data_IF_422000432748
#
_entry.id   IF_422000432748
#
_cell.length_a   1.000
_cell.length_b   1.000
_cell.length_c   1.000
_cell.angle_alpha   90.00
_cell.angle_beta   90.00
_cell.angle_gamma   90.00
#
_symmetry.space_group_name_H-M   'P 1'
#
loop_
_entity.id
_entity.type
_entity.pdbx_description
1 polymer ?
#
# COMPACT_ATOMS: atom_id res chain seq x y z
N UNK A 1 26.74 28.23 -33.17
CA UNK A 1 25.97 27.22 -33.12
C UNK A 1 24.37 27.51 -33.10
N UNK A 2 23.77 27.10 -33.36
CA UNK A 2 22.04 27.08 -33.61
C UNK A 2 21.81 26.36 -32.33
N UNK A 3 20.57 26.40 -31.30
CA UNK A 3 20.41 25.31 -30.34
C UNK A 3 19.13 24.60 -31.16
N UNK A 4 19.23 23.19 -30.96
CA UNK A 4 18.29 22.40 -31.28
C UNK A 4 17.05 22.47 -30.68
N UNK A 5 16.32 22.45 -31.94
CA UNK A 5 14.76 22.80 -31.79
C UNK A 5 13.69 21.36 -31.52
N UNK A 6 13.45 20.43 -30.66
CA UNK A 6 12.98 19.21 -30.81
C UNK A 6 11.37 19.62 -31.00
N UNK A 7 11.18 19.06 -31.75
CA UNK A 7 9.47 19.53 -32.55
C UNK A 7 8.86 17.88 -32.58
N UNK A 8 7.89 17.97 -31.00
CA UNK A 8 6.75 16.58 -31.15
C UNK A 8 5.38 16.71 -31.70
N UNK A 9 5.42 15.81 -32.35
CA UNK A 9 3.92 16.14 -32.80
C UNK A 9 3.20 14.92 -32.36
N UNK A 10 2.07 15.19 -31.97
CA UNK A 10 1.30 13.90 -31.36
C UNK A 10 0.12 13.84 -31.68
N UNK A 11 0.06 12.66 -32.88
CA UNK A 11 -1.78 12.31 -33.87
C UNK A 11 -2.24 11.47 -32.61
N UNK A 12 -3.19 11.91 -32.53
CA UNK A 12 -4.55 11.15 -31.94
C UNK A 12 -5.12 10.01 -32.74
N UNK A 13 -4.80 8.82 -32.55
CA UNK A 13 -5.15 7.63 -33.80
C UNK A 13 -6.71 7.50 -32.52
N UNK A 14 -7.72 8.16 -33.16
CA UNK A 14 -9.00 7.25 -32.66
C UNK A 14 -9.69 6.06 -33.42
N UNK A 15 -9.66 5.18 -32.50
CA UNK A 15 -10.13 3.88 -33.20
C UNK A 15 -11.26 3.35 -32.26
N UNK A 16 -12.73 3.90 -32.97
CA UNK A 16 -13.89 3.28 -32.50
C UNK A 16 -14.20 1.80 -32.50
N UNK A 17 -14.19 1.47 -31.81
CA UNK A 17 -14.50 -0.52 -31.49
C UNK A 17 -16.26 -0.64 -30.86
N UNK A 18 -16.82 -0.80 -31.24
CA UNK A 18 -18.42 -0.81 -30.83
C UNK A 18 -18.16 -1.57 -30.24
N UNK A 19 -19.39 -2.19 -29.09
CA UNK A 19 -19.29 -2.53 -28.02
C UNK A 19 -21.04 -3.15 -28.33
N UNK A 20 -20.58 -5.22 -27.74
CA UNK A 20 -21.96 -5.76 -28.18
C UNK A 20 -22.82 -5.34 -27.12
N UNK A 21 -24.00 -5.55 -27.25
CA UNK A 21 -25.13 -5.80 -25.99
C UNK A 21 -25.39 -6.61 -25.76
N UNK A 22 -25.89 -6.68 -24.39
CA UNK A 22 -26.03 -7.96 -23.30
C UNK A 22 -27.09 -8.44 -23.46
N UNK A 23 -28.16 -9.54 -23.43
CA UNK A 23 -28.91 -11.01 -23.53
C UNK A 23 -29.07 -11.16 -22.46
N UNK A 24 -30.31 -11.05 -21.89
CA UNK A 24 -31.28 -11.07 -20.67
C UNK A 24 -31.60 -12.24 -20.21
N UNK A 25 -31.55 -12.25 -18.47
CA UNK A 25 -31.95 -13.42 -18.03
C UNK A 25 -31.81 -14.79 -17.79
N UNK A 26 -31.47 -14.70 -16.61
CA UNK A 26 -31.34 -16.44 -15.69
C UNK A 26 -32.43 -15.80 -14.24
N UNK A 27 -33.52 -16.40 -14.14
CA UNK A 27 -34.00 -16.38 -12.84
C UNK A 27 -33.47 -17.78 -11.96
N UNK A 28 -33.10 -17.08 -10.74
CA UNK A 28 -32.50 -18.15 -9.48
C UNK A 28 -33.78 -18.07 -8.61
N UNK A 29 -34.43 -19.57 -8.67
CA UNK A 29 -35.28 -19.95 -7.22
C UNK A 29 -34.51 -19.90 -5.63
N UNK A 30 -35.45 -20.28 -5.02
CA UNK A 30 -34.82 -19.84 -3.43
C UNK A 30 -34.82 -21.53 -3.30
N UNK A 31 -34.31 -21.73 -1.85
CA UNK A 31 -34.77 -22.44 -0.76
C UNK A 31 -33.65 -23.81 -0.59
N UNK A 32 -32.88 -23.77 0.56
CA UNK A 32 -33.07 -24.41 1.81
C UNK A 32 -32.19 -24.75 2.69
N UNK A 33 -32.93 -24.63 4.09
CA UNK A 33 -32.57 -24.87 5.00
C UNK A 33 -31.88 -26.31 5.34
N UNK A 34 -30.33 -26.08 6.34
CA UNK A 34 -30.28 -27.57 7.41
C UNK A 34 -29.43 -26.07 8.31
N UNK A 35 -30.16 -26.78 9.67
CA UNK A 35 -29.63 -26.44 10.76
C UNK A 35 -28.65 -28.13 11.40
N UNK A 36 -27.32 -27.67 11.60
CA UNK A 36 -26.74 -28.71 12.59
C UNK A 36 -25.79 -27.84 13.63
N UNK A 37 -25.93 -27.73 14.50
CA UNK A 37 -25.19 -27.46 16.07
C UNK A 37 -23.68 -27.77 15.87
N UNK A 38 -22.42 -27.10 16.11
CA UNK A 38 -21.03 -27.55 16.80
C UNK A 38 -20.71 -26.41 17.38
N UNK A 39 -20.60 -26.81 18.89
CA UNK A 39 -19.79 -26.04 19.70
C UNK A 39 -18.89 -25.23 19.47
N UNK A 40 -19.20 -23.54 20.20
CA UNK A 40 -17.71 -23.54 19.68
C UNK A 40 -17.55 -23.09 21.02
N UNK A 41 -15.61 -23.43 21.04
CA UNK A 41 -14.84 -22.96 22.01
C UNK A 41 -14.55 -21.11 21.45
N UNK A 42 -14.56 -20.76 22.64
CA UNK A 42 -14.20 -19.38 23.02
C UNK A 42 -13.08 -18.98 23.20
N UNK A 43 -12.12 -18.34 21.84
CA UNK A 43 -10.97 -18.05 22.13
C UNK A 43 -11.19 -16.60 22.79
N UNK A 44 -11.08 -16.26 23.72
CA UNK A 44 -11.44 -14.94 24.18
C UNK A 44 -10.47 -13.71 23.25
N UNK A 45 -10.88 -12.91 22.99
CA UNK A 45 -10.05 -11.70 22.49
C UNK A 45 -8.87 -11.09 23.41
N UNK A 46 -7.83 -11.21 22.66
CA UNK A 46 -6.37 -10.54 23.30
C UNK A 46 -6.80 -9.19 23.49
N UNK A 47 -6.91 -8.93 25.36
CA UNK A 47 -6.96 -7.51 25.68
C UNK A 47 -6.36 -6.29 25.07
N UNK A 48 -6.87 -5.26 24.25
CA UNK A 48 -6.17 -4.05 23.96
C UNK A 48 -6.11 -3.52 25.27
N UNK A 49 -5.09 -3.59 25.84
CA UNK A 49 -4.94 -2.48 26.74
C UNK A 49 -4.57 -1.39 26.22
N UNK A 50 -5.74 0.04 26.25
CA UNK A 50 -5.20 1.27 26.41
C UNK A 50 -5.60 2.06 24.61
N UNK A 51 -6.86 1.76 24.69
CA UNK A 51 -7.45 2.66 23.48
C UNK A 51 -7.79 3.90 24.36
N UNK A 52 -7.29 4.26 25.30
CA UNK A 52 -7.96 5.24 26.19
C UNK A 52 -6.77 6.71 26.22
N UNK A 53 -5.74 6.62 25.29
CA UNK A 53 -4.94 8.22 25.06
C UNK A 53 -5.78 8.75 23.50
N UNK A 54 -6.77 8.79 23.33
CA UNK A 54 -7.49 9.32 22.38
C UNK A 54 -7.17 10.72 22.21
N UNK A 55 -6.26 11.49 22.66
CA UNK A 55 -6.97 13.17 23.41
C UNK A 55 -5.39 13.99 22.90
N UNK A 56 -4.28 13.06 23.07
CA UNK A 56 -2.90 13.77 23.24
C UNK A 56 -2.57 14.43 21.99
N UNK A 57 -2.19 15.39 21.40
CA UNK A 57 -1.61 15.82 20.37
C UNK A 57 0.17 15.64 20.29
N UNK A 58 0.48 14.45 19.64
CA UNK A 58 1.93 14.19 19.41
C UNK A 58 2.56 14.87 19.08
N UNK A 59 1.91 15.85 18.01
CA UNK A 59 2.92 16.96 17.38
C UNK A 59 3.80 18.11 18.06
N UNK A 60 3.41 18.48 19.42
CA UNK A 60 4.08 19.32 20.25
C UNK A 60 5.69 18.53 20.70
N UNK A 61 5.81 16.96 20.89
CA UNK A 61 7.00 16.39 20.62
C UNK A 61 7.96 16.03 19.41
N UNK A 62 7.69 16.85 18.33
CA UNK A 62 8.68 16.66 17.26
C UNK A 62 9.71 17.37 17.23
N UNK A 63 11.38 16.86 16.36
CA UNK A 63 12.18 17.73 16.63
C UNK A 63 11.79 18.90 15.20
N UNK A 64 12.54 19.74 15.59
CA UNK A 64 12.25 21.06 14.32
C UNK A 64 12.65 20.54 12.93
N UNK A 65 13.27 19.41 12.77
CA UNK A 65 13.46 18.75 11.28
C UNK A 65 12.24 18.35 10.74
N UNK A 66 11.77 17.38 11.67
CA UNK A 66 10.48 17.05 11.46
C UNK A 66 9.12 17.71 10.97
N UNK A 67 9.21 19.10 11.68
CA UNK A 67 8.18 19.99 11.37
C UNK A 67 8.22 20.35 9.71
N UNK A 68 9.35 19.64 9.23
CA UNK A 68 9.30 20.27 7.67
C UNK A 68 8.30 19.33 7.02
N UNK A 69 8.03 18.02 7.53
CA UNK A 69 7.14 17.43 6.87
C UNK A 69 5.80 17.83 7.13
N UNK A 70 5.25 18.03 5.92
CA UNK A 70 3.40 18.80 6.12
C UNK A 70 2.46 17.99 5.28
N UNK A 71 3.04 17.04 4.34
CA UNK A 71 1.78 16.38 3.55
C UNK A 71 2.32 14.65 3.73
N UNK A 72 1.33 14.02 4.35
CA UNK A 72 1.13 12.87 3.84
C UNK A 72 0.64 12.15 3.39
N UNK A 73 0.60 11.52 1.87
CA UNK A 73 0.05 10.40 0.71
C UNK A 73 0.03 9.48 1.14
N UNK A 74 -1.24 8.74 1.48
CA UNK A 74 -1.89 7.73 1.57
C UNK A 74 -2.18 6.91 0.57
N UNK A 75 -2.22 5.98 0.03
CA UNK A 75 -2.64 5.12 -0.62
C UNK A 75 -3.15 4.10 -0.75
N UNK A 76 -4.54 3.73 -0.76
CA UNK A 76 -5.54 2.77 -0.25
C UNK A 76 -5.14 1.82 -1.63
N UNK A 77 -3.94 0.74 -1.54
CA UNK A 77 -4.14 -0.25 -2.87
C UNK A 77 -5.35 -1.05 -3.73
N UNK A 78 -5.35 -1.34 -5.45
CA UNK A 78 -6.59 -1.14 -5.57
C UNK A 78 -7.70 -0.50 -5.74
N UNK A 79 -8.83 -0.66 -6.82
CA UNK A 79 -9.80 -0.03 -6.32
C UNK A 79 -10.74 -0.23 -7.31
N UNK A 80 -11.88 0.06 -7.40
CA UNK A 80 -12.98 -0.23 -8.52
C UNK A 80 -12.78 -1.43 -9.34
N UNK A 81 -12.65 -1.48 -10.39
CA UNK A 81 -12.59 -2.84 -10.87
C UNK A 81 -11.15 -3.53 -10.50
N UNK A 82 -10.25 -3.17 -10.19
CA UNK A 82 -9.27 -3.63 -9.88
C UNK A 82 -9.07 -4.35 -8.32
N UNK A 83 -9.80 -5.13 -8.25
CA UNK A 83 -9.83 -5.40 -6.96
C UNK A 83 -8.92 -5.91 -5.44
N UNK A 84 -7.50 -6.13 -6.17
CA UNK A 84 -6.66 -7.12 -5.94
C UNK A 84 -6.78 -8.27 -5.40
N UNK A 85 -5.94 -8.92 -4.17
CA UNK A 85 -6.47 -10.05 -3.56
C UNK A 85 -7.60 -10.37 -3.43
N UNK A 86 -7.92 -11.94 -2.94
CA UNK A 86 -9.13 -11.99 -2.81
C UNK A 86 -9.21 -13.62 -1.83
N UNK A 87 -9.57 -13.22 -0.57
CA UNK A 87 -9.63 -13.69 0.09
C UNK A 87 -10.57 -15.32 -0.17
N UNK A 88 -10.32 -16.37 0.70
CA UNK A 88 -11.20 -17.40 1.01
C UNK A 88 -12.48 -17.29 1.28
N UNK A 89 -13.19 -16.27 1.84
CA UNK A 89 -14.10 -16.20 2.38
C UNK A 89 -14.67 -15.12 1.37
N UNK A 90 -13.84 -14.16 0.33
CA UNK A 90 -14.91 -13.60 -0.50
C UNK A 90 -14.44 -12.38 -0.67
N UNK A 91 -13.29 -12.09 0.69
CA UNK A 91 -12.86 -10.32 1.22
C UNK A 91 -12.01 -9.94 -0.08
N UNK A 92 -12.35 -9.01 -0.52
CA UNK A 92 -11.25 -8.03 -1.44
C UNK A 92 -10.78 -7.06 -0.46
N UNK A 93 -9.46 -7.16 -1.35
CA UNK A 93 -8.19 -5.85 -1.02
C UNK A 93 -8.46 -5.34 -0.81
N UNK A 94 -9.13 -4.21 -1.70
CA UNK A 94 -9.45 -3.07 -1.90
C UNK A 94 -10.15 -2.54 -1.10
N UNK A 95 -11.09 -3.17 -0.53
CA UNK A 95 -11.98 -3.06 0.62
C UNK A 95 -11.07 -2.85 2.29
N UNK A 96 -10.39 -3.70 2.54
CA UNK A 96 -9.18 -3.70 3.43
C UNK A 96 -8.47 -2.71 3.64
N UNK A 97 -7.91 -2.45 2.57
CA UNK A 97 -6.85 -1.11 2.34
C UNK A 97 -7.43 0.12 2.52
N UNK A 98 -8.80 0.37 2.09
CA UNK A 98 -9.52 1.41 2.40
C UNK A 98 -9.84 1.77 3.64
N UNK A 99 -10.36 0.91 4.04
CA UNK A 99 -10.61 0.67 5.27
C UNK A 99 -9.47 1.21 6.41
N UNK A 100 -8.29 0.70 6.26
CA UNK A 100 -7.14 1.17 7.20
C UNK A 100 -6.72 2.28 6.86
N UNK A 101 -7.09 2.36 5.68
CA UNK A 101 -6.22 3.82 5.06
C UNK A 101 -7.10 5.33 5.62
N UNK A 102 -8.20 5.43 5.64
CA UNK A 102 -9.22 6.04 6.47
C UNK A 102 -9.12 6.58 7.52
N UNK A 103 -8.87 5.10 8.51
CA UNK A 103 -8.47 4.85 10.15
C UNK A 103 -6.90 5.79 10.40
N UNK A 104 -6.20 5.13 9.62
CA UNK A 104 -5.07 5.90 9.63
C UNK A 104 -4.72 7.52 8.91
N UNK A 105 -5.75 7.93 8.07
CA UNK A 105 -5.46 9.16 7.72
C UNK A 105 -6.34 10.23 8.93
N UNK A 106 -7.35 9.39 9.52
CA UNK A 106 -8.47 10.41 11.06
C UNK A 106 -7.13 10.60 11.51
N UNK A 107 -6.17 9.27 12.63
CA UNK A 107 -5.19 9.14 13.34
C UNK A 107 -4.03 10.50 13.11
N UNK A 108 -3.49 10.40 11.95
CA UNK A 108 -2.65 11.61 11.73
C UNK A 108 -3.14 12.44 11.66
N UNK A 109 -4.32 13.35 11.10
CA UNK A 109 -4.97 14.51 11.10
C UNK A 109 -5.25 14.91 12.64
N UNK A 110 -5.59 14.09 13.13
CA UNK A 110 -6.11 14.57 14.21
C UNK A 110 -4.59 14.30 15.49
N UNK A 111 -4.36 13.77 15.64
CA UNK A 111 -2.89 13.96 16.67
C UNK A 111 -1.63 14.12 16.47
N UNK A 112 -1.32 14.47 14.43
CA UNK A 112 -0.04 15.26 14.27
C UNK A 112 -0.74 16.84 13.90
N UNK A 113 -1.55 16.40 13.52
CA UNK A 113 -2.04 17.97 12.36
C UNK A 113 -0.86 18.17 11.24
N UNK A 114 -1.20 17.11 10.14
CA UNK A 114 -0.43 17.01 9.44
C UNK A 114 -1.56 16.65 8.23
N UNK A 115 -1.43 17.38 7.14
CA UNK A 115 -2.33 17.19 6.19
C UNK A 115 -2.25 15.99 5.19
N UNK A 116 -3.32 14.87 5.24
CA UNK A 116 -3.62 13.58 4.51
C UNK A 116 -3.86 14.01 3.55
N UNK A 117 -3.43 13.14 2.28
CA UNK A 117 -3.82 12.96 0.82
C UNK A 117 -4.54 11.69 0.59
N UNK A 118 -5.46 11.33 0.42
CA UNK A 118 -5.24 9.87 0.29
C UNK A 118 -5.33 9.53 -1.83
N UNK A 119 -4.61 8.92 -2.05
CA UNK A 119 -5.24 8.30 -3.34
C UNK A 119 -6.37 8.22 -4.27
N UNK A 120 -7.05 7.68 -3.76
CA UNK A 120 -8.67 7.55 -3.40
C UNK A 120 -9.17 7.32 -1.52
N UNK A 121 -10.26 8.05 -1.46
CA UNK A 121 -11.08 8.11 -0.56
C UNK A 121 -12.12 6.54 -0.87
N UNK A 122 -12.82 6.73 -1.65
CA UNK A 122 -13.55 5.55 -2.06
C UNK A 122 -13.53 4.36 -3.41
N UNK A 123 -14.24 3.39 -3.74
CA UNK A 123 -13.95 2.24 -4.24
C UNK A 123 -13.85 2.66 -5.90
N UNK A 124 -13.14 3.46 -6.47
CA UNK A 124 -12.28 3.97 -7.73
C UNK A 124 -11.58 3.25 -8.09
N UNK A 125 -11.36 3.28 -9.69
CA UNK A 125 -10.00 3.18 -10.57
C UNK A 125 -9.05 4.31 -10.78
N UNK A 126 -7.89 4.30 -9.73
CA UNK A 126 -6.87 4.54 -9.62
C UNK A 126 -5.69 4.45 -10.36
N UNK A 127 -4.79 4.74 -11.40
CA UNK A 127 -3.85 3.25 -12.25
C UNK A 127 -2.60 4.12 -11.15
N UNK A 128 -1.51 3.54 -11.54
CA UNK A 128 -0.43 3.32 -10.69
C UNK A 128 0.41 4.74 -10.76
N UNK A 129 0.68 5.49 -12.23
CA UNK A 129 0.85 6.41 -12.50
C UNK A 129 0.34 7.50 -11.62
N UNK A 130 -1.28 7.44 -11.64
CA UNK A 130 -2.13 8.71 -11.39
C UNK A 130 -1.53 8.85 -10.00
N UNK A 131 -1.37 7.67 -8.87
CA UNK A 131 -0.93 7.53 -7.57
C UNK A 131 0.31 8.29 -6.86
N UNK A 132 1.25 7.99 -8.55
CA UNK A 132 2.43 9.02 -7.99
C UNK A 132 2.54 9.74 -8.59
N UNK A 133 1.68 10.38 -9.44
CA UNK A 133 1.37 11.96 -9.43
C UNK A 133 0.70 12.95 -8.83
N UNK A 134 -0.05 12.01 -8.18
CA UNK A 134 -0.90 12.58 -7.11
C UNK A 134 0.03 13.05 -5.81
N UNK A 135 0.95 12.07 -5.34
CA UNK A 135 1.97 12.48 -4.53
C UNK A 135 2.76 13.68 -4.88
N UNK A 136 3.33 13.25 -6.01
CA UNK A 136 4.38 14.81 -6.75
C UNK A 136 3.04 16.12 -6.86
N UNK A 137 2.20 15.94 -7.15
CA UNK A 137 1.42 17.23 -7.42
C UNK A 137 0.95 18.21 -6.03
N UNK A 138 1.17 17.01 -5.01
CA UNK A 138 0.54 17.59 -3.64
C UNK A 138 1.57 17.55 -2.79
N UNK A 139 3.20 18.08 -3.12
CA UNK A 139 4.41 18.00 -2.39
C UNK A 139 4.27 17.11 -1.46
N UNK A 140 4.17 15.92 -1.84
CA UNK A 140 4.01 14.54 -0.16
C UNK A 140 5.61 14.85 0.32
N UNK A 141 5.52 14.93 1.22
CA UNK A 141 7.13 14.70 2.17
C UNK A 141 7.00 13.08 2.79
N UNK A 142 5.84 12.36 2.39
CA UNK A 142 6.23 11.00 2.64
C UNK A 142 4.96 10.17 1.36
N UNK A 143 5.54 9.16 1.57
CA UNK A 143 4.49 8.13 0.33
C UNK A 143 4.00 7.22 1.42
N UNK A 144 2.83 6.59 1.83
CA UNK A 144 2.91 5.02 2.04
C UNK A 144 1.85 4.80 1.77
N UNK A 145 1.74 3.33 0.51
CA UNK A 145 0.85 1.98 0.17
C UNK A 145 0.72 1.25 1.00
N UNK A 146 -0.60 0.88 1.30
CA UNK A 146 -0.79 -0.22 1.75
C UNK A 146 -1.98 -1.31 1.15
N UNK A 147 -1.24 -2.65 1.46
CA UNK A 147 -1.90 -3.14 0.75
C UNK A 147 -2.10 -4.82 1.47
N UNK A 148 -2.62 -5.59 1.24
CA UNK A 148 -3.07 -7.31 2.14
C UNK A 148 -2.18 -8.43 1.37
N UNK A 149 -1.41 -8.51 1.17
CA UNK A 149 -0.63 -9.69 0.32
C UNK A 149 -1.89 -10.86 -0.34
N UNK A 150 -1.65 -11.27 -1.26
CA UNK A 150 -1.97 -12.65 -2.02
C UNK A 150 -1.05 -13.83 -2.22
N UNK A 151 -0.34 -14.56 -2.17
CA UNK A 151 0.43 -15.63 -1.30
C UNK A 151 -0.51 -17.10 -2.21
N UNK A 152 0.26 -17.22 -3.12
CA UNK A 152 0.21 -18.45 -3.84
C UNK A 152 -0.16 -19.99 -2.75
N UNK A 153 0.40 -19.30 -1.44
CA UNK A 153 1.12 -20.41 -0.58
C UNK A 153 -0.41 -20.23 0.58
N UNK A 154 -1.03 -21.14 0.95
CA UNK A 154 -2.64 -20.60 1.98
C UNK A 154 -1.99 -20.92 3.05
N UNK A 155 -1.07 -20.87 3.75
CA UNK A 155 -0.51 -21.19 4.90
C UNK A 155 0.82 -19.77 5.07
N UNK A 156 1.15 -18.85 4.40
CA UNK A 156 1.72 -17.47 3.67
C UNK A 156 0.82 -16.81 5.05
N UNK A 157 1.63 -16.28 6.29
CA UNK A 157 1.10 -15.13 7.11
C UNK A 157 2.19 -14.01 7.75
N UNK A 158 1.59 -13.06 7.89
CA UNK A 158 2.83 -12.27 9.21
C UNK A 158 2.67 -10.80 8.13
N UNK A 159 2.82 -9.46 8.31
CA UNK A 159 3.10 -8.43 7.52
C UNK A 159 4.69 -8.34 7.05
N UNK A 160 4.84 -7.73 6.19
CA UNK A 160 6.28 -7.21 5.16
C UNK A 160 6.23 -5.40 5.04
N UNK A 161 6.67 -5.13 4.61
CA UNK A 161 7.58 -3.24 4.51
C UNK A 161 8.48 -3.77 3.34
N UNK A 162 8.05 -2.82 2.53
CA UNK A 162 8.62 -2.64 1.14
C UNK A 162 9.43 -0.92 0.85
N UNK A 163 10.10 -0.94 -0.08
CA UNK A 163 10.70 0.07 -0.43
C UNK A 163 11.12 -0.57 -1.87
N UNK A 164 11.46 0.90 -2.45
CA UNK A 164 11.60 0.45 -4.01
C UNK A 164 13.38 0.17 -4.51
N UNK A 165 13.50 -0.57 -4.84
CA UNK A 165 14.66 -1.20 -5.84
C UNK A 165 14.46 -1.59 -6.96
N UNK A 166 15.82 -1.45 -8.21
CA UNK A 166 15.66 -2.32 -9.16
C UNK A 166 15.48 -3.86 -8.61
N UNK A 167 16.72 -3.83 -8.22
CA UNK A 167 16.71 -5.50 -7.10
C UNK A 167 15.48 -6.01 -6.47
N UNK A 168 14.61 -7.41 -6.57
CA UNK A 168 14.26 -7.53 -5.42
C UNK A 168 14.61 -8.28 -4.65
N UNK A 169 14.85 -8.29 -2.93
CA UNK A 169 15.29 -8.89 -1.81
C UNK A 169 15.37 -10.49 -2.01
N UNK A 170 14.25 -10.91 -2.61
CA UNK A 170 14.20 -12.43 -2.62
C UNK A 170 13.19 -12.86 -3.63
N UNK A 171 13.19 -14.13 -4.48
CA UNK A 171 11.75 -14.50 -5.74
C UNK A 171 10.30 -14.03 -5.12
N UNK A 172 10.03 -14.09 -3.59
CA UNK A 172 8.62 -13.63 -3.05
C UNK A 172 8.39 -12.37 -3.33
N UNK A 173 9.61 -11.28 -3.39
CA UNK A 173 9.32 -9.96 -3.43
C UNK A 173 9.37 -9.77 -4.74
N UNK A 174 9.84 -10.24 -5.79
CA UNK A 174 9.86 -10.28 -6.95
C UNK A 174 8.99 -10.22 -7.85
N UNK A 175 8.04 -11.85 -7.19
CA UNK A 175 6.51 -12.34 -7.47
C UNK A 175 5.57 -11.30 -7.08
N UNK A 176 5.63 -10.86 -6.47
CA UNK A 176 4.30 -9.88 -5.54
C UNK A 176 5.00 -8.84 -6.13
N UNK A 177 6.06 -7.98 -6.20
CA UNK A 177 6.12 -6.62 -7.62
C UNK A 177 5.43 -6.82 -8.79
N UNK A 178 5.63 -8.26 -8.81
CA UNK A 178 4.74 -8.82 -10.65
C UNK A 178 3.54 -8.63 -10.57
N UNK A 179 3.30 -8.87 -9.41
CA UNK A 179 1.59 -8.81 -9.11
C UNK A 179 0.90 -7.93 -9.26
N UNK A 180 1.88 -6.92 -8.43
CA UNK A 180 0.78 -5.41 -7.60
C UNK A 180 0.83 -4.51 -9.17
N UNK A 181 2.18 -4.66 -10.00
CA UNK A 181 2.52 -3.80 -10.88
C UNK A 181 1.31 -3.79 -12.04
N UNK A 182 0.53 -5.19 -12.09
CA UNK A 182 -0.39 -5.71 -13.12
C UNK A 182 -0.23 -5.70 -14.71
N UNK A 183 1.18 -5.58 -14.92
CA UNK A 183 1.82 -5.24 -16.16
C UNK A 183 2.80 -6.33 -16.67
N UNK A 184 3.14 -7.19 -17.62
CA UNK A 184 4.17 -7.65 -18.32
C UNK A 184 4.76 -6.77 -18.39
N UNK A 185 4.60 -5.69 -19.50
CA UNK A 185 5.36 -4.79 -20.20
C UNK A 185 6.08 -3.92 -19.13
N UNK A 186 6.28 -3.89 -18.09
CA UNK A 186 6.59 -3.16 -16.71
C UNK A 186 8.26 -3.79 -16.41
N UNK A 187 7.86 -5.28 -16.41
CA UNK A 187 9.04 -6.14 -16.23
C UNK A 187 9.80 -6.01 -17.33
N UNK A 188 9.61 -6.10 -18.64
CA UNK A 188 10.53 -5.85 -19.70
C UNK A 188 10.81 -4.99 -20.10
N UNK A 189 9.91 -3.64 -19.49
CA UNK A 189 11.24 -2.46 -19.90
C UNK A 189 12.09 -2.17 -18.54
N UNK A 190 11.71 -2.52 -17.38
CA UNK A 190 12.80 -2.59 -16.49
C UNK A 190 14.11 -3.48 -16.88
N UNK A 191 13.89 -5.22 -17.71
CA UNK A 191 15.22 -5.86 -18.70
C UNK A 191 15.75 -5.24 -19.12
N UNK A 192 14.89 -4.41 -20.29
CA UNK A 192 15.19 -3.25 -21.18
C UNK A 192 15.92 -2.15 -20.86
N UNK A 193 15.73 -1.59 -19.81
CA UNK A 193 15.99 -0.30 -19.21
C UNK A 193 17.49 -0.91 -18.71
N UNK A 194 17.96 -2.57 -18.28
CA UNK A 194 18.68 -2.48 -17.24
C UNK A 194 19.96 -2.76 -18.49
N UNK A 195 19.52 -2.56 -19.73
CA UNK A 195 20.88 -2.83 -20.58
C UNK A 195 21.10 -1.53 -20.89
N UNK A 196 20.72 -0.37 -20.56
CA UNK A 196 21.29 0.89 -21.20
C UNK A 196 21.66 1.58 -19.64
N UNK A 197 23.01 0.99 -19.58
CA UNK A 197 23.45 1.57 -18.00
C UNK A 197 23.86 3.16 -17.40
N UNK A 198 23.27 4.19 -18.93
CA UNK A 198 23.46 5.04 -18.69
C UNK A 198 21.37 5.37 -17.77
N UNK A 199 20.39 4.99 -18.49
CA UNK A 199 19.44 5.50 -17.75
C UNK A 199 19.27 4.72 -16.32
N UNK A 200 19.82 3.62 -15.81
CA UNK A 200 20.08 2.90 -14.54
C UNK A 200 20.81 3.84 -14.01
N UNK A 201 22.00 4.61 -14.20
CA UNK A 201 22.50 5.21 -13.44
C UNK A 201 21.41 6.73 -13.11
N UNK A 202 21.22 7.01 -13.99
CA UNK A 202 20.07 7.96 -13.58
C UNK A 202 19.02 7.53 -12.77
N UNK A 203 18.03 6.79 -13.23
CA UNK A 203 17.11 5.91 -11.61
C UNK A 203 17.88 5.94 -10.99
N UNK A 204 18.95 5.52 -10.62
CA UNK A 204 19.59 5.30 -9.53
C UNK A 204 19.98 6.54 -8.87
N UNK A 205 20.25 7.44 -9.40
CA UNK A 205 20.54 9.17 -8.83
C UNK A 205 19.19 9.41 -8.00
N UNK A 206 18.21 9.25 -8.95
CA UNK A 206 17.08 9.85 -8.77
C UNK A 206 16.46 9.50 -7.50
N UNK A 207 16.57 8.04 -7.48
CA UNK A 207 16.32 7.36 -6.56
C UNK A 207 16.99 7.14 -5.08
N UNK A 208 18.18 7.21 -5.25
CA UNK A 208 18.71 7.20 -4.17
C UNK A 208 18.96 8.71 -3.19
N UNK A 209 18.38 9.60 -3.92
CA UNK A 209 17.86 10.43 -3.17
C UNK A 209 17.21 10.66 -1.85
N UNK A 210 16.56 9.60 -1.78
CA UNK A 210 15.17 9.29 -0.69
C UNK A 210 15.34 7.25 -0.41
N UNK A 211 16.40 6.84 -1.13
CA UNK A 211 16.30 4.94 -0.70
C UNK A 211 16.23 5.01 0.65
N UNK A 212 17.55 5.95 1.16
CA UNK A 212 18.02 5.40 2.64
C UNK A 212 16.78 5.63 3.54
N UNK A 213 16.04 7.36 3.57
CA UNK A 213 14.51 7.48 4.44
C UNK A 213 13.63 6.46 3.89
N UNK A 214 13.82 5.77 2.73
CA UNK A 214 12.13 4.44 2.37
C UNK A 214 12.54 3.83 3.44
N UNK A 215 14.13 3.18 3.39
CA UNK A 215 14.27 1.81 3.86
C UNK A 215 14.20 2.72 5.82
N UNK A 216 14.99 3.55 6.28
CA UNK A 216 14.50 3.47 7.36
C UNK A 216 13.46 4.24 7.76
N UNK A 217 12.14 4.49 7.12
CA UNK A 217 10.54 4.69 7.33
C UNK A 217 10.42 3.01 7.05
N UNK A 218 10.31 2.35 6.06
CA UNK A 218 10.05 0.60 5.98
C UNK A 218 10.61 0.07 7.63
N UNK A 219 11.88 0.04 7.85
CA UNK A 219 12.21 -0.81 8.96
C UNK A 219 11.11 -0.15 10.53
N UNK A 220 11.09 1.16 10.55
CA UNK A 220 10.60 1.79 11.68
C UNK A 220 8.98 1.57 11.80
N UNK A 221 8.17 1.37 10.59
CA UNK A 221 7.03 0.87 10.60
C UNK A 221 6.57 -1.14 10.83
N UNK A 222 7.32 -1.57 9.74
CA UNK A 222 7.65 -3.06 10.24
C UNK A 222 7.77 -3.60 11.49
N UNK A 223 8.86 -2.64 12.42
CA UNK A 223 9.34 -2.95 13.65
C UNK A 223 7.59 -2.82 14.84
N UNK A 224 7.03 -1.36 14.69
CA UNK A 224 5.74 -1.04 15.31
C UNK A 224 4.48 -2.41 14.53
N UNK A 225 4.82 -2.95 13.70
CA UNK A 225 3.33 -3.61 13.05
C UNK A 225 3.58 -4.93 13.86
N UNK A 226 5.19 -5.41 13.87
CA UNK A 226 5.37 -6.80 14.25
C UNK A 226 4.97 -6.25 16.20
N UNK A 227 5.56 -5.20 16.75
CA UNK A 227 5.11 -5.16 18.15
C UNK A 227 3.91 -5.41 18.47
N UNK A 228 3.03 -4.62 17.78
CA UNK A 228 1.72 -4.73 17.86
C UNK A 228 0.61 -5.82 17.66
N UNK A 229 0.83 -6.19 16.31
CA UNK A 229 -0.22 -6.88 15.92
C UNK A 229 0.32 -8.59 16.23
N UNK A 230 1.29 -8.63 16.32
CA UNK A 230 1.96 -9.95 17.09
C UNK A 230 1.55 -11.16 16.15
N UNK A 231 1.88 -10.78 14.77
CA UNK A 231 1.99 -11.45 13.24
C UNK A 231 3.48 -12.34 13.57
N UNK A 232 3.88 -12.66 12.24
CA UNK A 232 4.87 -13.02 11.82
C UNK A 232 5.57 -11.79 11.23
N UNK A 233 6.85 -11.99 11.59
CA UNK A 233 8.04 -11.05 10.94
C UNK A 233 8.42 -11.38 9.55
N UNK A 234 8.12 -10.76 8.63
CA UNK A 234 8.42 -11.00 7.48
C UNK A 234 9.54 -10.07 7.28
N UNK A 235 10.17 -8.89 7.97
CA UNK A 235 10.73 -7.95 7.51
C UNK A 235 10.67 -6.96 7.02
N UNK A 236 11.90 -6.39 6.37
CA UNK A 236 11.43 -5.23 5.15
C UNK A 236 12.49 -5.73 3.98
N UNK A 237 11.85 -5.54 2.67
CA UNK A 237 12.35 -6.08 1.70
C UNK A 237 12.36 -5.27 0.64
N UNK A 238 13.00 -5.32 -0.33
CA UNK A 238 12.77 -4.58 -1.53
C UNK A 238 12.61 -4.95 -2.94
N UNK A 239 11.96 -4.16 -3.98
CA UNK A 239 11.59 -4.96 -5.13
C UNK A 239 10.96 -3.86 -6.02
N UNK A 240 10.90 -3.84 -7.49
CA UNK A 240 10.57 -3.22 -8.03
C UNK A 240 9.22 -2.45 -8.49
N UNK A 241 8.38 -1.96 -6.83
CA UNK A 241 7.07 -1.37 -7.78
C UNK A 241 6.69 -0.16 -7.82
N UNK A 242 5.91 -0.54 -9.22
CA UNK A 242 5.16 0.82 -10.14
C UNK A 242 4.55 1.45 -9.26
N UNK A 243 4.09 1.50 -8.32
CA UNK A 243 3.31 2.53 -7.38
C UNK A 243 4.34 3.63 -6.75
N UNK A 244 5.38 2.71 -6.56
CA UNK A 244 6.69 3.33 -5.92
C UNK A 244 7.69 4.54 -7.04
N UNK A 245 7.68 3.79 -8.43
CA UNK A 245 8.21 4.61 -8.66
C UNK A 245 8.09 6.01 -9.73
N UNK A 246 8.88 6.89 -9.30
CA UNK A 246 8.09 8.55 -9.73
C UNK A 246 7.98 8.66 -8.77
N UNK A 247 7.78 8.48 -7.47
CA UNK A 247 7.26 9.30 -5.84
C UNK A 247 7.99 10.08 -6.05
N UNK A 248 8.54 11.28 -5.43
CA UNK A 248 9.52 12.19 -4.82
C UNK A 248 9.85 12.38 -4.07
N UNK A 249 9.78 11.97 -3.17
CA UNK A 249 9.78 11.61 -1.07
C UNK A 249 10.06 9.85 -0.93
N UNK A 250 10.27 9.95 -0.22
CA UNK A 250 10.46 8.68 0.88
C UNK A 250 9.04 7.86 0.92
N UNK A 251 9.59 7.02 0.02
CA UNK A 251 8.12 6.46 -0.40
C UNK A 251 8.63 4.50 0.27
N UNK A 252 7.10 3.58 0.71
CA UNK A 252 7.33 2.43 1.62
C UNK A 252 5.46 2.06 1.17
N UNK A 253 5.15 0.60 0.69
CA UNK A 253 4.72 -0.25 0.10
C UNK A 253 4.64 -1.39 1.43
N UNK A 254 3.18 -1.15 2.24
CA UNK A 254 3.10 -2.21 3.49
C UNK A 254 1.65 -3.27 3.46
N UNK A 255 2.87 -4.07 3.22
CA UNK A 255 1.87 -5.38 3.19
C UNK A 255 1.36 -6.02 4.75
N UNK A 256 0.30 -5.50 4.96
CA UNK A 256 -0.08 -5.66 6.43
C UNK A 256 -0.87 -7.09 7.02
N UNK A 257 -0.76 -8.14 6.45
CA UNK A 257 -1.32 -9.45 6.37
C UNK A 257 -1.40 -9.75 4.98
N UNK A 258 -1.92 -11.83 5.14
CA UNK A 258 -2.06 -11.94 3.96
C UNK A 258 -3.59 -12.58 3.49
N UNK A 259 -4.41 -11.40 3.09
CA UNK A 259 -5.68 -11.80 2.95
C UNK A 259 -5.99 -13.30 2.12
N UNK A 260 -5.14 -13.95 1.68
CA UNK A 260 -5.27 -15.39 0.74
C UNK A 260 -5.19 -16.36 2.55
N UNK A 261 -4.81 -16.11 3.29
CA UNK A 261 -4.52 -16.92 4.39
C UNK A 261 -6.02 -17.05 5.29
N UNK A 262 -6.72 -17.89 5.26
CA UNK A 262 -7.84 -17.96 5.68
C UNK A 262 -8.01 -17.00 7.73
N UNK A 263 -6.85 -17.18 8.44
CA UNK A 263 -7.18 -16.95 9.36
C UNK A 263 -6.76 -15.06 9.36
N UNK A 264 -5.94 -14.83 9.21
CA UNK A 264 -5.73 -13.23 8.81
C UNK A 264 -6.95 -12.62 8.06
N UNK A 265 -7.26 -13.45 6.48
CA UNK A 265 -8.21 -12.39 6.16
C UNK A 265 -10.06 -12.65 7.44
N UNK A 266 -10.04 -13.79 8.12
CA UNK A 266 -10.83 -12.82 9.27
C UNK A 266 -10.52 -12.31 10.30
N UNK A 267 -8.90 -11.88 10.19
CA UNK A 267 -8.56 -10.86 11.41
C UNK A 267 -8.68 -9.37 10.46
N UNK A 268 -8.47 -9.78 9.18
CA UNK A 268 -8.75 -8.43 8.53
C UNK A 268 -9.95 -7.73 8.10
N UNK A 269 -11.26 -8.68 8.41
CA UNK A 269 -12.04 -8.04 8.55
C UNK A 269 -12.73 -7.61 9.87
N UNK A 270 -12.11 -7.64 10.62
CA UNK A 270 -12.20 -7.16 11.93
C UNK A 270 -12.05 -5.86 12.15
N UNK A 271 -13.00 -4.91 12.95
CA UNK A 271 -12.79 -3.34 12.38
C UNK A 271 -11.68 -3.23 13.80
N UNK A 272 -11.77 -3.75 14.99
CA UNK A 272 -10.59 -3.73 15.81
C UNK A 272 -8.90 -4.10 15.09
N UNK A 273 -9.09 -4.98 14.49
CA UNK A 273 -7.87 -5.78 13.90
C UNK A 273 -7.59 -3.82 12.66
N UNK A 274 -8.07 -3.93 11.93
CA UNK A 274 -7.80 -2.77 10.99
C UNK A 274 -7.19 -1.25 11.91
N UNK A 275 -8.03 -1.35 13.07
CA UNK A 275 -7.59 -0.18 13.77
C UNK A 275 -6.06 -0.08 14.23
N UNK A 276 -5.90 -1.53 15.26
CA UNK A 276 -4.67 -1.60 15.48
C UNK A 276 -3.50 -1.62 14.14
N UNK A 277 -3.76 -2.27 12.53
CA UNK A 277 -3.18 -1.87 11.95
C UNK A 277 -3.00 -0.32 11.70
N UNK A 278 -3.77 0.25 11.41
CA UNK A 278 -3.32 1.69 11.74
C UNK A 278 -2.85 2.49 12.86
N UNK A 279 -2.89 1.88 13.77
CA UNK A 279 -1.96 2.15 14.86
C UNK A 279 -0.52 2.35 14.85
N UNK A 280 -0.60 0.96 14.23
CA UNK A 280 1.11 0.74 14.17
C UNK A 280 1.96 1.12 12.96
N UNK A 281 0.88 1.42 12.19
CA UNK A 281 1.61 2.52 10.77
C UNK A 281 1.56 3.36 11.81
N UNK A 282 0.67 4.61 12.08
CA UNK A 282 0.54 5.44 13.08
C UNK A 282 1.90 5.84 13.70
N UNK A 283 2.08 4.54 14.79
CA UNK A 283 3.41 4.72 15.66
C UNK A 283 4.43 4.73 14.90
N UNK A 284 4.82 3.56 13.88
CA UNK A 284 6.18 3.73 12.99
C UNK A 284 6.32 5.32 12.56
N UNK A 285 4.97 5.64 12.15
CA UNK A 285 5.78 7.37 11.57
C UNK A 285 5.82 8.12 12.60
N UNK A 286 5.16 8.21 13.66
CA UNK A 286 5.46 9.22 14.68
C UNK A 286 6.79 8.90 15.43
N UNK A 287 7.39 7.52 15.38
CA UNK A 287 8.93 7.18 15.32
C UNK A 287 9.96 7.64 14.78
N UNK A 288 9.63 7.41 13.21
CA UNK A 288 10.20 7.83 12.09
C UNK A 288 10.16 9.62 12.13
N UNK A 289 9.29 10.54 12.56
CA UNK A 289 9.55 11.66 12.48
C UNK A 289 10.04 12.10 13.97
N UNK A 290 10.22 11.57 15.28
CA UNK A 290 10.99 12.05 16.03
C UNK A 290 12.72 11.58 15.47
N UNK A 291 12.91 10.81 15.14
CA UNK A 291 14.02 10.45 14.18
C UNK A 291 14.81 11.13 13.54
N UNK A 292 14.21 12.16 12.72
CA UNK A 292 14.24 12.83 11.90
C UNK A 292 15.55 13.96 12.64
N UNK A 293 16.87 14.49 11.66
CA UNK A 293 17.82 15.13 12.19
C UNK A 293 17.55 16.45 11.76
#
# INVERSE_FOLDING_TARGET
PRPFRLEIELRLIHKKEELPQPQSQITVRAEEKISSSASHETNAPIPIKNIGELGKRDDLSLPAAARRIRTIVIDPGHGGLETGARGPQGTLEKDITLAISLKLKEMIERRLALRVVLTRDKDVDVSLENRAALANNNRADLFISIHANGAFRPKAHGSETYFLSLKASDEEARRLAYLENNSPEFEKKIEEENQDQIMMILWDMAQAAFLKESSELAEIIQMELNKLLGTANRGVKQAPFKVLTGVACPAVLVEVAFISNPEEEAKLKDENFQASVAEAIYRGLLNYLRKIK
#
